data_IF_623534359321
#
_entry.id   IF_623534359321
#
_cell.length_a   1.000
_cell.length_b   1.000
_cell.length_c   1.000
_cell.angle_alpha   90.00
_cell.angle_beta   90.00
_cell.angle_gamma   90.00
#
_symmetry.space_group_name_H-M   'P 1'
#
loop_
_entity.id
_entity.type
_entity.pdbx_description
1 polymer ?
#
# COMPACT_ATOMS: atom_id res chain seq x y z
N UNK A 1 3.11 23.09 7.16
CA UNK A 1 1.46 22.30 6.64
C UNK A 1 1.43 21.49 7.52
N UNK A 2 -0.08 20.97 8.01
CA UNK A 2 -0.16 19.60 7.97
C UNK A 2 -0.84 18.93 6.52
N UNK A 3 -0.05 17.86 6.57
CA UNK A 3 0.18 16.98 4.81
C UNK A 3 -1.25 16.71 4.61
N UNK A 4 -2.38 16.83 5.32
CA UNK A 4 -3.41 16.22 5.24
C UNK A 4 -4.84 17.35 5.26
N UNK A 5 -4.30 18.16 5.92
CA UNK A 5 -5.34 19.50 6.29
C UNK A 5 -6.52 18.73 7.91
N UNK A 6 -6.18 17.59 8.17
CA UNK A 6 -6.97 17.24 9.54
C UNK A 6 -6.26 17.52 10.47
N UNK A 7 -7.37 17.22 11.76
CA UNK A 7 -7.43 17.44 13.15
C UNK A 7 -6.63 16.29 13.83
N UNK A 8 -6.03 16.52 14.53
CA UNK A 8 -4.89 14.98 15.49
C UNK A 8 -5.82 14.39 16.15
N UNK A 9 -7.17 14.66 16.53
CA UNK A 9 -7.78 13.46 16.82
C UNK A 9 -8.60 12.65 15.70
N UNK A 10 -9.16 13.50 14.51
CA UNK A 10 -9.22 12.47 13.71
C UNK A 10 -8.23 11.63 12.91
N UNK A 11 -6.90 11.90 12.87
CA UNK A 11 -6.08 11.07 12.52
C UNK A 11 -6.02 9.66 13.77
N UNK A 12 -5.81 9.77 14.73
CA UNK A 12 -5.83 8.75 15.85
C UNK A 12 -7.15 8.26 15.98
N UNK A 13 -8.41 8.29 15.96
CA UNK A 13 -9.40 7.70 15.39
C UNK A 13 -9.38 7.16 14.54
N UNK A 14 -8.46 7.15 13.12
CA UNK A 14 -8.46 6.80 11.77
C UNK A 14 -7.44 4.99 12.17
N UNK A 15 -6.53 5.91 12.91
CA UNK A 15 -5.51 5.24 13.14
C UNK A 15 -5.80 3.76 14.21
N UNK A 16 -6.74 4.14 15.44
CA UNK A 16 -7.45 2.89 16.11
C UNK A 16 -8.52 2.25 15.01
N UNK A 17 -8.94 2.79 13.98
CA UNK A 17 -10.11 2.22 13.39
C UNK A 17 -9.12 1.17 12.57
N UNK A 18 -7.99 1.92 12.04
CA UNK A 18 -7.04 0.70 11.15
C UNK A 18 -6.62 -0.45 12.24
N UNK A 19 -5.79 -0.01 13.11
CA UNK A 19 -5.34 -0.98 13.92
C UNK A 19 -5.88 -2.28 14.39
N UNK A 20 -7.33 -2.18 14.41
CA UNK A 20 -8.66 -3.42 14.95
C UNK A 20 -8.74 -4.21 13.49
N UNK A 21 -8.15 -3.72 12.33
CA UNK A 21 -8.80 -4.21 11.09
C UNK A 21 -7.79 -4.91 10.66
N UNK A 22 -6.51 -4.49 10.86
CA UNK A 22 -4.96 -4.63 10.08
C UNK A 22 -4.28 -5.79 10.94
N UNK A 23 -3.49 -5.98 10.04
CA UNK A 23 -2.52 -7.19 10.45
C UNK A 23 -0.95 -6.22 10.58
N UNK A 24 -0.70 -5.94 11.77
CA UNK A 24 0.99 -5.00 11.54
C UNK A 24 1.76 -6.11 11.09
N UNK A 25 2.42 -5.52 10.27
CA UNK A 25 3.93 -6.52 9.80
C UNK A 25 4.67 -4.98 9.92
N UNK A 26 6.44 -5.78 9.91
CA UNK A 26 7.74 -5.04 9.76
C UNK A 26 8.30 -5.46 8.05
N UNK A 27 7.88 -4.15 7.53
CA UNK A 27 8.38 -4.20 6.03
C UNK A 27 9.70 -5.20 5.41
N UNK A 28 9.35 -5.80 4.46
CA UNK A 28 10.58 -6.75 4.01
C UNK A 28 11.51 -5.91 3.49
N UNK A 29 12.73 -6.13 3.98
CA UNK A 29 14.06 -5.25 3.28
C UNK A 29 14.08 -5.72 1.98
N UNK A 30 13.76 -5.33 0.88
CA UNK A 30 14.12 -5.47 -0.75
C UNK A 30 15.95 -5.61 -0.65
N UNK A 31 15.89 -6.54 -1.93
CA UNK A 31 17.69 -6.57 -2.04
C UNK A 31 17.54 -5.45 -3.12
N UNK A 32 17.38 -4.99 -3.39
CA UNK A 32 17.34 -3.62 -4.44
C UNK A 32 16.25 -2.47 -4.60
N UNK A 33 16.76 -0.99 -4.93
CA UNK A 33 15.44 -0.17 -5.35
C UNK A 33 14.48 -1.04 -6.32
N UNK A 34 13.03 -0.75 -6.05
CA UNK A 34 12.08 -1.11 -6.40
C UNK A 34 11.48 -0.34 -7.66
N UNK A 35 11.08 0.91 -6.80
CA UNK A 35 10.64 2.13 -7.00
C UNK A 35 11.52 3.15 -7.53
N UNK A 36 11.35 3.98 -8.33
CA UNK A 36 11.61 5.28 -8.43
C UNK A 36 12.28 6.24 -7.39
N UNK A 37 11.33 6.51 -6.80
CA UNK A 37 11.34 6.48 -5.17
C UNK A 37 11.57 5.77 -4.33
N UNK A 38 12.67 6.09 -3.60
CA UNK A 38 12.90 4.78 -2.08
C UNK A 38 11.99 4.58 -1.55
N UNK A 39 11.72 6.06 -1.16
CA UNK A 39 10.53 5.58 -0.06
C UNK A 39 9.32 5.07 -0.17
N UNK A 40 8.98 4.88 -1.60
CA UNK A 40 7.41 4.04 -1.70
C UNK A 40 8.43 2.39 -1.69
N UNK A 41 9.29 2.01 -1.58
CA UNK A 41 9.60 1.03 -1.78
C UNK A 41 9.30 -0.29 -0.49
N UNK A 42 8.87 0.78 0.94
CA UNK A 42 8.15 0.93 1.86
C UNK A 42 7.12 -0.19 2.04
N UNK A 43 5.98 0.35 0.68
CA UNK A 43 4.84 -0.47 0.70
C UNK A 43 4.75 -1.85 -0.29
N UNK A 44 6.12 -1.92 -1.51
CA UNK A 44 6.01 -3.27 -1.55
C UNK A 44 6.87 -4.10 -0.66
N UNK A 45 7.55 -3.90 0.38
CA UNK A 45 8.57 -4.37 1.38
C UNK A 45 7.28 -4.85 2.68
N UNK A 46 5.93 -4.15 2.47
CA UNK A 46 5.12 -4.12 3.43
C UNK A 46 4.13 -5.20 2.87
N UNK A 47 3.52 -5.22 1.76
CA UNK A 47 2.67 -6.30 0.94
C UNK A 47 3.35 -7.59 1.02
N UNK A 48 4.77 -8.01 0.47
CA UNK A 48 5.28 -9.05 0.89
C UNK A 48 5.05 -9.20 2.08
N UNK A 49 5.76 -8.96 3.30
CA UNK A 49 5.89 -9.00 4.90
C UNK A 49 3.94 -9.71 5.17
N UNK A 50 3.46 -8.80 4.58
CA UNK A 50 1.82 -9.18 4.34
C UNK A 50 1.27 -10.52 3.84
N UNK A 51 2.01 -11.22 2.86
CA UNK A 51 1.68 -11.58 2.09
C UNK A 51 0.39 -11.22 0.94
N UNK A 52 0.58 -10.36 0.95
CA UNK A 52 -0.85 -9.80 0.13
C UNK A 52 -0.92 -10.24 -1.14
N UNK A 53 -2.32 -9.99 -2.12
CA UNK A 53 -2.59 -10.70 -2.76
C UNK A 53 -2.56 -9.64 -4.04
N UNK A 54 -2.56 -8.17 -3.47
CA UNK A 54 -2.30 -7.40 -4.49
C UNK A 54 -2.08 -5.51 -3.55
N UNK A 55 -1.74 -4.60 -3.96
CA UNK A 55 -1.69 -3.36 -3.50
C UNK A 55 -2.50 -2.83 -4.68
N UNK A 56 -3.73 -1.39 -3.68
CA UNK A 56 -4.48 -0.67 -4.20
C UNK A 56 -4.02 0.77 -3.64
N UNK A 57 -3.72 1.23 -4.79
CA UNK A 57 -3.03 2.63 -4.88
C UNK A 57 -2.87 3.63 -6.26
N UNK A 58 -2.90 5.01 -5.73
CA UNK A 58 -3.12 6.05 -6.60
C UNK A 58 -1.65 6.35 -7.02
N UNK A 59 -0.30 5.98 -6.40
CA UNK A 59 0.80 6.73 -7.13
C UNK A 59 1.16 5.95 -8.11
N UNK A 60 1.55 6.73 -9.14
CA UNK A 60 2.16 6.35 -10.31
C UNK A 60 3.41 5.87 -10.41
N UNK A 61 4.03 5.67 -9.57
CA UNK A 61 5.45 5.10 -9.19
C UNK A 61 5.80 3.59 -8.64
N UNK A 62 4.91 3.19 -8.10
CA UNK A 62 3.97 2.18 -7.86
C UNK A 62 3.07 1.37 -8.99
N UNK A 63 2.21 1.82 -9.56
CA UNK A 63 1.32 1.37 -10.54
C UNK A 63 1.91 1.02 -11.91
N UNK A 64 3.18 1.76 -12.83
CA UNK A 64 4.00 1.58 -13.27
C UNK A 64 4.74 -0.23 -13.04
N UNK A 65 4.44 -0.75 -12.04
CA UNK A 65 5.21 -2.10 -11.33
C UNK A 65 4.19 -3.01 -12.43
N UNK A 66 2.91 -2.52 -12.20
CA UNK A 66 1.95 -3.34 -12.71
C UNK A 66 1.67 -4.68 -11.64
N UNK A 67 3.05 -5.55 -11.47
CA UNK A 67 2.44 -6.82 -10.73
C UNK A 67 4.64 -6.81 -9.79
N UNK A 68 4.69 -7.47 -9.17
CA UNK A 68 5.89 -7.52 -8.37
C UNK A 68 5.83 -9.15 -7.63
N UNK A 69 6.86 -9.75 -7.44
CA UNK A 69 6.70 -10.60 -6.87
C UNK A 69 5.29 -11.64 -6.40
N UNK A 70 4.75 -11.80 -7.53
CA UNK A 70 3.14 -12.23 -7.63
C UNK A 70 1.53 -11.12 -7.32
N UNK A 71 2.34 -10.18 -6.37
CA UNK A 71 1.05 -9.39 -6.10
C UNK A 71 0.93 -8.69 -7.12
N UNK A 72 -0.22 -8.09 -7.65
CA UNK A 72 -1.25 -7.03 -8.02
C UNK A 72 -1.18 -5.93 -8.04
N UNK A 73 -0.43 -5.03 -8.67
CA UNK A 73 -0.58 -3.50 -8.51
C UNK A 73 -1.14 -2.61 -9.45
N UNK A 74 -2.61 -2.09 -8.89
CA UNK A 74 -3.56 -1.67 -9.81
C UNK A 74 -4.20 0.02 -9.08
N UNK A 75 -4.90 0.59 -9.34
CA UNK A 75 -5.40 1.56 -9.16
C UNK A 75 -6.97 1.40 -8.24
N UNK A 76 -7.53 2.15 -7.36
CA UNK A 76 -8.52 1.67 -6.88
C UNK A 76 -10.08 1.61 -7.64
N UNK A 77 -9.98 2.59 -8.76
CA UNK A 77 -10.79 2.01 -10.14
C UNK A 77 -11.16 0.79 -10.60
N UNK A 78 -9.71 0.58 -11.16
CA UNK A 78 -9.26 -0.97 -11.28
C UNK A 78 -9.57 -2.02 -10.32
N UNK A 79 -9.29 -1.77 -9.29
CA UNK A 79 -9.70 -2.94 -8.16
C UNK A 79 -11.05 -3.54 -8.10
N UNK A 80 -11.77 -2.23 -8.23
CA UNK A 80 -12.83 -2.63 -8.22
C UNK A 80 -13.55 -3.49 -9.51
N UNK A 81 -12.63 -3.69 -10.87
CA UNK A 81 -12.62 -4.85 -11.84
C UNK A 81 -12.55 -6.30 -11.19
N UNK A 82 -10.84 -6.29 -10.34
CA UNK A 82 -10.40 -7.43 -10.19
C UNK A 82 -11.04 -8.09 -9.43
N UNK A 83 -11.76 -7.28 -8.49
CA UNK A 83 -12.86 -8.32 -7.19
C UNK A 83 -13.98 -8.79 -7.97
N UNK A 84 -14.82 -8.34 -9.03
CA UNK A 84 -15.58 -8.81 -9.58
C UNK A 84 -15.50 -9.88 -10.86
N UNK A 85 -13.93 -10.35 -10.80
CA UNK A 85 -13.61 -11.53 -11.08
C UNK A 85 -12.83 -12.84 -10.25
N UNK A 86 -12.95 -12.61 -9.41
CA UNK A 86 -12.88 -13.34 -8.27
C UNK A 86 -14.23 -14.32 -8.03
#
# INVERSE_FOLDING_TARGET
>A
MRKFGHARSEAGEAEQLLRSRMILVEPQVLEAPVCRDSDDDVVIGTALAGACQCIVTGDADLLILKRYRGIDIFSPGMFWRYQAEE
#
